data_IF_820646955600
#
_entry.id   IF_820646955600
#
_cell.length_a   1.000
_cell.length_b   1.000
_cell.length_c   1.000
_cell.angle_alpha   90.00
_cell.angle_beta   90.00
_cell.angle_gamma   90.00
#
_symmetry.space_group_name_H-M   'P 1'
#
loop_
_entity.id
_entity.type
_entity.pdbx_description
1 polymer ?
#
# COMPACT_ATOMS: atom_id res chain seq x y z
N UNK A 1 11.50 -22.21 -26.71
CA UNK A 1 10.43 -22.95 -26.29
C UNK A 1 9.71 -23.60 -26.74
N UNK A 2 9.48 -23.53 -27.54
CA UNK A 2 8.01 -24.77 -28.64
C UNK A 2 8.80 -25.61 -29.40
N UNK A 3 10.15 -25.22 -30.01
CA UNK A 3 10.87 -26.49 -30.08
C UNK A 3 11.45 -27.36 -28.97
N UNK A 4 11.89 -27.03 -27.85
CA UNK A 4 12.04 -27.60 -26.48
C UNK A 4 11.01 -28.45 -25.83
N UNK A 5 9.74 -27.74 -26.43
CA UNK A 5 8.76 -28.83 -25.39
C UNK A 5 8.57 -30.05 -26.72
N UNK A 6 8.69 -30.43 -27.82
CA UNK A 6 8.91 -30.63 -28.81
C UNK A 6 9.70 -31.75 -28.59
N UNK A 7 10.67 -31.80 -27.64
CA UNK A 7 12.16 -32.40 -27.07
C UNK A 7 13.52 -32.42 -27.86
N UNK A 8 13.10 -31.13 -28.44
CA UNK A 8 14.56 -30.60 -28.87
C UNK A 8 16.00 -30.05 -28.00
N UNK A 9 16.60 -31.20 -27.48
CA UNK A 9 17.46 -30.96 -26.51
C UNK A 9 18.53 -29.67 -26.70
N UNK A 10 19.04 -29.36 -27.74
CA UNK A 10 19.68 -28.43 -28.28
C UNK A 10 19.07 -26.97 -28.62
N UNK A 11 17.73 -26.55 -29.10
CA UNK A 11 17.16 -25.31 -28.95
C UNK A 11 16.49 -25.12 -27.44
N UNK A 12 16.59 -26.20 -26.46
CA UNK A 12 16.49 -25.55 -25.19
C UNK A 12 17.76 -25.60 -24.47
N UNK A 13 19.01 -25.94 -24.97
CA UNK A 13 20.37 -25.14 -23.94
C UNK A 13 20.21 -24.11 -24.73
N UNK A 14 20.31 -23.50 -25.90
CA UNK A 14 20.32 -22.30 -26.56
C UNK A 14 19.57 -21.36 -26.20
N UNK A 15 18.05 -21.69 -25.38
CA UNK A 15 17.10 -21.03 -24.53
C UNK A 15 17.52 -20.57 -23.43
N UNK A 16 17.99 -21.47 -22.73
CA UNK A 16 18.66 -21.40 -20.98
C UNK A 16 19.67 -20.48 -21.77
N UNK A 17 20.90 -20.50 -22.33
CA UNK A 17 21.56 -19.84 -22.40
C UNK A 17 21.51 -18.01 -22.83
N UNK A 18 20.52 -17.96 -23.63
CA UNK A 18 19.84 -16.54 -23.66
C UNK A 18 19.22 -15.76 -22.83
N UNK A 19 18.55 -16.68 -21.84
CA UNK A 19 17.54 -16.61 -21.12
C UNK A 19 18.76 -16.21 -19.54
N UNK A 20 19.55 -17.22 -19.49
CA UNK A 20 20.16 -16.54 -18.36
C UNK A 20 21.14 -15.13 -18.51
N UNK A 21 21.34 -14.65 -19.69
CA UNK A 21 21.92 -13.84 -19.99
C UNK A 21 20.99 -12.35 -19.58
N UNK A 22 19.60 -12.35 -19.98
CA UNK A 22 18.58 -11.94 -19.98
C UNK A 22 18.34 -11.51 -18.29
N UNK A 23 18.09 -12.77 -17.50
CA UNK A 23 17.74 -12.94 -16.12
C UNK A 23 19.04 -12.30 -15.42
N UNK A 24 20.51 -12.31 -15.62
CA UNK A 24 21.54 -11.41 -15.03
C UNK A 24 21.07 -10.31 -14.90
N UNK A 25 21.28 -9.78 -16.37
CA UNK A 25 20.61 -8.39 -16.01
C UNK A 25 19.20 -7.90 -15.50
N UNK A 26 18.37 -8.35 -15.61
CA UNK A 26 17.19 -8.33 -14.91
C UNK A 26 17.20 -7.81 -13.28
N UNK A 27 18.03 -8.66 -12.44
CA UNK A 27 18.36 -8.90 -10.93
C UNK A 27 19.39 -8.17 -10.74
N UNK A 28 20.27 -7.89 -11.55
CA UNK A 28 21.38 -6.70 -11.24
C UNK A 28 21.03 -5.59 -11.42
N UNK A 29 19.79 -5.16 -11.71
CA UNK A 29 19.31 -3.76 -12.38
C UNK A 29 18.42 -3.53 -10.58
N UNK A 30 17.95 -4.44 -10.42
CA UNK A 30 16.73 -4.62 -9.06
C UNK A 30 17.62 -4.86 -7.57
N UNK A 31 18.70 -5.71 -7.40
CA UNK A 31 19.55 -5.72 -6.17
C UNK A 31 20.67 -4.25 -5.82
N UNK A 32 20.20 -4.38 -5.16
CA UNK A 32 21.06 -3.05 -3.86
C UNK A 32 22.90 -3.31 -4.70
N UNK A 33 23.64 -2.61 -4.58
CA UNK A 33 25.09 -2.89 -4.46
C UNK A 33 25.62 -3.93 -3.57
N UNK A 34 24.94 -4.00 -2.31
CA UNK A 34 25.43 -5.27 -1.45
C UNK A 34 24.91 -6.10 -1.66
N UNK A 35 23.97 -6.71 -2.49
CA UNK A 35 23.19 -7.58 -2.78
C UNK A 35 23.56 -8.58 -4.46
N UNK A 36 24.29 -7.40 -4.89
CA UNK A 36 24.70 -8.11 -6.33
C UNK A 36 25.15 -9.08 -6.30
N UNK A 37 25.81 -9.89 -6.02
CA UNK A 37 25.96 -11.41 -5.35
C UNK A 37 24.93 -12.16 -5.83
N UNK A 38 23.92 -12.16 -5.33
CA UNK A 38 22.90 -12.90 -5.39
C UNK A 38 22.44 -13.24 -6.69
N UNK A 39 22.63 -11.80 -7.54
CA UNK A 39 22.06 -12.29 -8.65
C UNK A 39 21.92 -13.50 -9.32
N UNK A 40 23.48 -14.08 -9.03
CA UNK A 40 23.72 -15.30 -10.27
C UNK A 40 22.95 -16.41 -9.55
N UNK A 41 22.37 -16.78 -8.39
CA UNK A 41 22.03 -17.57 -7.69
C UNK A 41 20.48 -17.36 -8.03
N UNK A 42 20.08 -16.27 -8.35
CA UNK A 42 18.18 -15.86 -8.74
C UNK A 42 18.21 -16.25 -10.02
N UNK A 43 19.39 -16.02 -10.81
CA UNK A 43 19.25 -16.84 -12.49
C UNK A 43 19.27 -18.57 -12.11
N UNK A 44 19.83 -18.72 -11.42
CA UNK A 44 19.96 -20.36 -11.43
C UNK A 44 18.59 -20.83 -10.76
N UNK A 45 18.08 -19.95 -9.30
CA UNK A 45 16.41 -20.48 -9.20
C UNK A 45 15.69 -20.02 -10.09
N UNK A 46 15.52 -19.06 -11.01
CA UNK A 46 14.41 -19.05 -11.96
C UNK A 46 14.65 -20.13 -13.06
N UNK A 47 15.76 -20.44 -13.89
CA UNK A 47 16.19 -21.65 -14.71
C UNK A 47 15.81 -22.90 -13.96
N UNK A 48 16.07 -22.91 -13.11
CA UNK A 48 15.54 -24.59 -12.27
C UNK A 48 13.85 -24.55 -12.03
N UNK A 49 13.42 -23.28 -11.74
CA UNK A 49 12.19 -23.29 -12.14
C UNK A 49 11.34 -23.33 -13.48
N UNK A 50 11.86 -22.79 -14.27
CA UNK A 50 11.41 -22.74 -15.76
C UNK A 50 11.80 -23.92 -16.54
N UNK A 51 12.78 -25.00 -15.96
CA UNK A 51 12.27 -26.33 -16.46
C UNK A 51 11.90 -27.25 -15.94
N UNK A 52 11.72 -27.35 -14.44
CA UNK A 52 10.26 -27.92 -13.82
C UNK A 52 9.30 -27.76 -14.03
N UNK A 53 8.92 -26.86 -14.11
CA UNK A 53 7.57 -26.08 -15.10
C UNK A 53 7.51 -26.08 -16.28
N UNK A 54 8.21 -26.07 -17.20
CA UNK A 54 7.93 -25.71 -18.78
C UNK A 54 7.37 -26.72 -19.73
N UNK A 55 6.48 -27.81 -18.88
CA UNK A 55 5.30 -28.57 -19.37
C UNK A 55 4.04 -27.92 -18.96
N UNK A 56 3.69 -27.12 -18.30
CA UNK A 56 2.86 -26.11 -17.80
C UNK A 56 3.07 -24.79 -18.88
N UNK A 57 3.74 -24.68 -19.80
CA UNK A 57 3.48 -23.51 -20.75
C UNK A 57 2.59 -23.05 -21.40
N UNK A 58 1.58 -22.54 -21.78
CA UNK A 58 0.87 -22.72 -22.70
C UNK A 58 0.97 -21.94 -23.46
N UNK A 59 1.18 -22.43 -24.76
CA UNK A 59 1.92 -21.77 -25.71
C UNK A 59 1.08 -20.66 -26.51
N UNK A 60 -0.07 -20.17 -26.41
CA UNK A 60 -1.33 -19.26 -26.64
C UNK A 60 -0.54 -17.96 -25.88
N UNK A 61 0.01 -18.29 -25.07
CA UNK A 61 0.91 -17.07 -24.04
C UNK A 61 2.18 -16.30 -24.55
N UNK A 62 2.72 -15.47 -24.33
CA UNK A 62 4.43 -15.02 -24.66
C UNK A 62 4.88 -15.65 -23.86
N UNK A 63 6.03 -16.22 -23.90
CA UNK A 63 7.58 -17.06 -23.58
C UNK A 63 7.97 -15.98 -22.73
N UNK A 64 8.23 -14.62 -22.84
CA UNK A 64 9.04 -13.50 -22.04
C UNK A 64 8.25 -13.30 -20.71
N UNK A 65 7.06 -13.18 -20.86
CA UNK A 65 5.67 -12.62 -19.76
C UNK A 65 5.52 -14.03 -18.66
N UNK A 66 5.95 -15.14 -19.78
CA UNK A 66 5.60 -16.28 -18.36
C UNK A 66 6.88 -16.43 -17.09
N UNK A 67 8.16 -16.05 -18.55
CA UNK A 67 9.59 -15.74 -17.57
C UNK A 67 9.71 -15.18 -16.86
N UNK A 68 9.26 -13.78 -16.92
CA UNK A 68 9.38 -12.44 -15.90
C UNK A 68 8.56 -13.03 -14.74
N UNK A 69 7.47 -13.80 -15.20
CA UNK A 69 6.45 -14.20 -13.95
C UNK A 69 7.30 -14.87 -12.70
N UNK A 70 8.22 -15.71 -13.46
CA UNK A 70 9.39 -16.67 -12.71
C UNK A 70 9.98 -15.81 -11.77
N UNK A 71 11.02 -15.40 -12.70
CA UNK A 71 12.03 -14.41 -12.72
C UNK A 71 11.41 -13.48 -11.22
N UNK A 72 10.41 -12.88 -11.25
CA UNK A 72 9.66 -11.66 -10.26
C UNK A 72 9.52 -12.33 -9.24
N UNK A 73 8.50 -13.67 -9.16
CA UNK A 73 8.33 -14.34 -7.74
C UNK A 73 9.40 -14.52 -7.18
N UNK A 74 10.55 -15.36 -7.85
CA UNK A 74 12.10 -15.86 -7.35
C UNK A 74 12.83 -14.69 -6.55
N UNK A 75 12.44 -13.22 -7.03
CA UNK A 75 13.30 -12.29 -6.74
C UNK A 75 12.77 -11.73 -5.10
N UNK A 76 11.22 -11.88 -5.51
CA UNK A 76 10.14 -11.60 -3.85
C UNK A 76 10.84 -12.82 -3.04
N UNK A 77 10.43 -14.04 -3.31
CA UNK A 77 10.92 -15.23 -2.50
C UNK A 77 12.55 -14.68 -2.14
N UNK A 78 13.30 -14.32 -2.54
CA UNK A 78 14.25 -14.12 -2.29
C UNK A 78 14.78 -12.87 -1.89
N UNK A 79 14.07 -12.16 -1.52
CA UNK A 79 13.90 -10.75 -0.51
C UNK A 79 13.34 -11.12 0.65
N UNK A 80 12.39 -12.22 0.13
CA UNK A 80 11.29 -12.48 1.38
C UNK A 80 12.25 -13.33 2.73
N UNK A 81 13.08 -14.43 2.42
CA UNK A 81 14.27 -15.22 3.00
C UNK A 81 15.20 -14.35 3.17
N UNK A 82 16.01 -13.57 2.94
CA UNK A 82 17.26 -12.27 3.31
C UNK A 82 16.40 -11.31 4.51
N UNK A 83 15.20 -10.95 4.34
CA UNK A 83 14.70 -10.09 5.57
C UNK A 83 14.56 -11.07 6.64
N UNK A 84 15.03 -12.36 7.09
CA UNK A 84 14.82 -12.60 8.36
C UNK A 84 15.67 -13.01 8.94
N UNK A 85 17.17 -12.91 7.95
CA UNK A 85 18.68 -12.81 8.46
C UNK A 85 19.54 -11.52 8.07
N UNK A 86 19.20 -10.90 8.08
CA UNK A 86 19.94 -9.22 7.99
C UNK A 86 19.66 -8.26 8.90
N UNK A 87 20.51 -8.09 9.92
CA UNK A 87 21.22 -6.78 10.87
C UNK A 87 21.71 -5.84 9.84
N UNK A 88 21.35 -4.81 9.08
CA UNK A 88 21.85 -4.13 8.63
C UNK A 88 20.92 -2.82 8.12
N UNK A 89 21.34 -1.56 8.22
CA UNK A 89 20.79 -0.12 8.47
C UNK A 89 19.48 0.20 7.11
N UNK A 90 18.89 1.52 7.41
CA UNK A 90 17.37 1.39 7.38
C UNK A 90 17.32 2.31 5.81
N UNK A 91 17.75 2.34 5.17
CA UNK A 91 18.02 3.18 3.66
C UNK A 91 17.32 2.86 2.58
N UNK A 92 17.78 1.50 2.35
CA UNK A 92 17.40 1.06 0.74
C UNK A 92 16.00 -0.47 0.80
N UNK A 93 15.56 -0.53 1.84
CA UNK A 93 14.59 -1.35 1.92
C UNK A 93 13.24 -0.98 1.49
N UNK A 94 13.56 -0.28 0.39
CA UNK A 94 11.78 0.66 0.26
C UNK A 94 10.75 -0.17 -1.01
N UNK A 95 11.26 -1.11 -1.57
CA UNK A 95 10.34 -1.85 -2.97
C UNK A 95 9.80 -3.14 -2.53
N UNK A 96 9.68 -3.58 -1.87
CA UNK A 96 9.29 -5.01 -1.21
C UNK A 96 8.10 -5.22 -0.63
N UNK A 97 6.52 -5.66 -1.34
CA UNK A 97 5.80 -6.23 -0.21
C UNK A 97 5.00 -6.92 -1.97
N UNK A 98 4.23 -8.04 -2.15
CA UNK A 98 3.89 -8.27 -3.36
C UNK A 98 2.22 -7.86 -3.88
N UNK A 99 2.22 -7.16 -4.88
CA UNK A 99 1.18 -6.80 -5.59
C UNK A 99 0.66 -8.27 -6.22
N UNK A 100 -0.51 -8.84 -5.48
CA UNK A 100 -1.64 -9.66 -6.07
C UNK A 100 -2.22 -9.45 -6.88
N UNK A 101 -2.10 -9.86 -8.37
CA UNK A 101 -2.40 -9.76 -9.42
C UNK A 101 -3.74 -10.29 -10.26
N UNK A 102 -4.64 -10.86 -9.18
CA UNK A 102 -5.00 -12.30 -9.74
C UNK A 102 -6.52 -11.50 -10.33
N UNK A 103 -6.90 -10.65 -10.88
CA UNK A 103 -8.06 -9.85 -11.47
C UNK A 103 -7.96 -8.87 -13.19
N UNK A 104 -6.37 -8.78 -13.55
CA UNK A 104 -5.86 -7.35 -14.80
C UNK A 104 -6.47 -8.33 -15.80
N UNK A 105 -7.26 -9.20 -15.79
CA UNK A 105 -7.54 -10.00 -17.31
C UNK A 105 -8.67 -9.36 -17.74
N UNK A 106 -9.70 -8.66 -17.34
CA UNK A 106 -10.58 -8.12 -17.67
C UNK A 106 -9.64 -6.57 -18.78
N UNK A 107 -9.13 -5.68 -17.64
CA UNK A 107 -8.49 -5.02 -18.71
C UNK A 107 -7.36 -4.82 -19.47
N UNK A 108 -6.85 -5.83 -19.22
CA UNK A 108 -5.74 -5.87 -20.02
C UNK A 108 -6.34 -5.99 -21.53
N UNK A 109 -7.12 -6.07 -21.85
CA UNK A 109 -7.71 -5.89 -23.27
C UNK A 109 -7.90 -4.58 -23.94
N UNK A 110 -8.02 -3.80 -22.87
CA UNK A 110 -8.22 -2.39 -23.66
C UNK A 110 -7.04 -1.73 -23.61
N UNK A 111 -6.15 -2.06 -23.03
CA UNK A 111 -4.71 -1.60 -23.10
C UNK A 111 -3.71 -1.84 -23.98
N UNK A 112 -3.75 -3.15 -24.46
CA UNK A 112 -2.79 -3.63 -25.82
C UNK A 112 -3.80 -2.87 -27.39
N UNK A 113 -4.89 -2.69 -27.17
CA UNK A 113 -6.05 -1.95 -27.88
C UNK A 113 -5.71 -0.55 -28.22
N UNK A 114 -5.17 -0.34 -27.22
CA UNK A 114 -4.67 1.46 -27.43
C UNK A 114 -3.17 1.55 -27.33
N UNK A 115 -2.16 0.86 -27.10
CA UNK A 115 -1.26 0.46 -27.48
C UNK A 115 -1.00 0.50 -29.03
N UNK A 116 -1.80 -0.58 -29.34
CA UNK A 116 -1.84 -0.60 -30.83
C UNK A 116 -1.93 0.42 -31.46
N UNK A 117 -2.92 1.54 -31.17
CA UNK A 117 -2.98 3.06 -32.54
C UNK A 117 -2.06 4.09 -31.75
N UNK A 118 -0.71 3.55 -30.96
CA UNK A 118 0.04 4.40 -30.94
C UNK A 118 1.30 4.16 -32.21
N UNK A 119 1.84 5.18 -32.99
CA UNK A 119 3.07 4.97 -33.62
C UNK A 119 4.12 4.17 -33.26
N UNK A 120 4.27 2.43 -34.19
CA UNK A 120 5.16 1.82 -33.85
C UNK A 120 6.70 1.85 -32.87
N UNK A 121 7.40 3.13 -33.46
CA UNK A 121 7.94 3.46 -32.69
C UNK A 121 8.04 4.01 -31.23
N UNK A 122 7.14 4.83 -31.19
CA UNK A 122 6.36 5.35 -29.68
C UNK A 122 6.00 4.70 -28.50
N UNK A 123 5.23 2.92 -29.52
CA UNK A 123 4.91 2.09 -28.93
C UNK A 123 6.18 0.88 -28.31
N UNK A 124 7.34 0.78 -29.18
CA UNK A 124 8.32 0.43 -28.15
C UNK A 124 9.08 1.05 -27.34
N UNK A 125 9.52 2.36 -27.49
CA UNK A 125 9.47 3.16 -26.32
C UNK A 125 8.81 2.94 -25.09
N UNK A 126 7.83 3.29 -25.24
CA UNK A 126 6.42 2.78 -24.23
C UNK A 126 6.90 1.75 -23.62
N UNK A 127 6.72 0.22 -24.44
CA UNK A 127 6.75 -1.38 -23.81
C UNK A 127 8.34 -0.99 -23.60
N UNK A 128 8.95 -1.20 -23.97
CA UNK A 128 10.45 -0.89 -23.31
C UNK A 128 10.98 -0.12 -22.01
N UNK A 129 10.31 0.83 -21.55
CA UNK A 129 10.30 1.35 -20.44
C UNK A 129 9.52 1.45 -19.37
N UNK A 130 7.80 1.28 -19.84
CA UNK A 130 7.27 1.38 -18.91
C UNK A 130 6.55 0.08 -18.71
N UNK A 131 6.68 -1.05 -19.30
CA UNK A 131 6.25 -2.58 -19.24
C UNK A 131 7.59 -3.67 -18.96
N UNK A 132 8.57 -3.67 -19.81
CA UNK A 132 10.01 -4.06 -19.44
C UNK A 132 10.85 -3.36 -18.53
N UNK A 133 10.36 -2.25 -18.67
CA UNK A 133 11.38 -1.63 -17.18
C UNK A 133 12.73 -0.68 -17.22
N UNK A 134 13.06 -0.86 -18.54
CA UNK A 134 14.33 -0.08 -19.07
C UNK A 134 14.56 1.06 -19.06
N UNK A 135 15.69 1.81 -18.76
CA UNK A 135 16.12 3.33 -18.33
C UNK A 135 15.65 4.23 -19.70
N UNK A 136 15.76 5.20 -19.34
CA UNK A 136 15.70 6.07 -21.03
C UNK A 136 17.05 5.90 -21.51
N UNK A 137 18.20 5.79 -20.65
CA UNK A 137 19.40 5.41 -21.45
C UNK A 137 19.97 4.89 -21.56
N UNK A 138 19.26 3.38 -21.09
CA UNK A 138 19.51 1.76 -22.08
C UNK A 138 18.45 1.92 -23.17
N UNK A 139 17.45 2.56 -23.23
CA UNK A 139 16.47 2.67 -24.83
C UNK A 139 17.35 3.44 -25.68
N UNK A 140 18.17 4.70 -25.04
CA UNK A 140 18.49 5.47 -25.79
C UNK A 140 19.99 4.97 -26.88
N UNK A 141 20.93 4.02 -26.02
CA UNK A 141 21.58 3.10 -26.18
C UNK A 141 21.17 1.93 -27.30
N UNK A 142 20.44 1.01 -26.60
CA UNK A 142 19.89 0.20 -27.94
C UNK A 142 19.15 0.27 -29.00
N UNK A 143 18.41 1.23 -29.11
CA UNK A 143 17.76 2.05 -30.10
C UNK A 143 18.10 2.69 -31.06
N UNK A 144 19.38 3.37 -30.52
CA UNK A 144 20.43 4.22 -31.41
C UNK A 144 19.39 5.54 -31.27
N UNK A 145 19.08 5.86 -30.18
CA UNK A 145 18.31 7.19 -30.26
C UNK A 145 19.25 8.32 -28.82
N UNK A 146 19.17 9.86 -29.02
CA UNK A 146 19.43 10.36 -27.97
C UNK A 146 18.07 9.98 -27.27
N UNK A 147 18.54 10.55 -25.28
CA UNK A 147 17.73 10.29 -24.28
C UNK A 147 16.59 11.11 -24.49
N UNK A 148 16.62 12.26 -25.51
CA UNK A 148 15.94 13.23 -25.93
C UNK A 148 15.26 12.80 -26.75
N UNK A 149 15.28 12.39 -27.95
CA UNK A 149 14.03 11.56 -28.67
C UNK A 149 13.62 10.44 -28.13
N UNK A 150 13.85 9.53 -26.70
CA UNK A 150 13.09 8.82 -26.50
C UNK A 150 12.26 9.25 -25.44
N UNK A 151 12.57 10.37 -24.71
CA UNK A 151 11.93 11.04 -24.03
C UNK A 151 10.12 11.80 -24.96
N UNK A 152 10.78 12.58 -26.37
CA UNK A 152 9.84 13.24 -27.10
C UNK A 152 8.68 11.47 -27.81
N UNK A 153 9.59 10.57 -27.66
CA UNK A 153 9.03 9.23 -28.27
C UNK A 153 7.83 8.67 -27.35
N UNK A 154 7.99 8.68 -26.66
CA UNK A 154 7.15 8.34 -25.18
C UNK A 154 6.07 9.36 -24.82
N UNK A 155 6.29 11.08 -25.38
CA UNK A 155 5.56 11.83 -24.63
C UNK A 155 4.44 12.01 -26.08
N UNK A 156 4.81 11.69 -27.33
CA UNK A 156 3.95 11.41 -28.54
C UNK A 156 3.32 10.35 -28.49
N UNK A 157 3.83 9.08 -27.66
CA UNK A 157 2.96 7.73 -28.00
C UNK A 157 1.82 8.17 -26.86
N UNK A 158 2.09 8.45 -25.39
CA UNK A 158 1.17 8.83 -24.59
C UNK A 158 -0.50 9.80 -25.36
N UNK A 159 0.78 10.85 -26.00
CA UNK A 159 -0.64 11.57 -26.47
C UNK A 159 -0.94 10.96 -27.68
N UNK A 160 -0.86 10.37 -28.23
CA UNK A 160 -1.54 9.44 -28.99
C UNK A 160 -2.57 8.52 -28.59
N UNK A 161 -2.40 7.87 -27.28
CA UNK A 161 -3.49 7.18 -27.01
C UNK A 161 -4.43 7.89 -26.15
N UNK A 162 -3.89 8.97 -25.43
CA UNK A 162 -5.17 10.45 -24.96
C UNK A 162 -6.07 11.24 -26.04
N UNK A 163 -5.40 10.83 -27.52
CA UNK A 163 -6.53 11.26 -28.86
C UNK A 163 -7.36 10.30 -29.09
N UNK A 164 -7.47 9.44 -28.90
CA UNK A 164 -7.94 8.30 -29.38
C UNK A 164 -8.87 7.57 -27.93
N UNK A 165 -8.59 8.20 -26.96
CA UNK A 165 -9.33 8.37 -25.93
C UNK A 165 -10.52 9.45 -25.67
N UNK A 166 -9.72 10.42 -26.12
CA UNK A 166 -10.39 11.61 -26.56
C UNK A 166 -11.70 11.21 -27.58
N UNK A 167 -12.06 10.51 -28.22
CA UNK A 167 -13.39 9.86 -28.78
C UNK A 167 -14.20 8.90 -27.92
N UNK A 168 -13.87 8.84 -26.76
CA UNK A 168 -14.41 8.06 -25.87
C UNK A 168 -14.91 9.33 -24.94
N UNK A 169 -16.34 9.55 -24.52
CA UNK A 169 -16.52 10.59 -23.92
C UNK A 169 -15.55 10.79 -22.45
N UNK A 170 -14.92 10.74 -22.63
CA UNK A 170 -13.77 10.60 -21.37
C UNK A 170 -13.21 12.16 -20.98
N UNK A 171 -14.07 12.90 -19.75
CA UNK A 171 -13.74 13.87 -19.01
C UNK A 171 -12.19 14.18 -18.41
N UNK A 172 -11.59 14.30 -18.90
CA UNK A 172 -10.41 14.81 -18.29
C UNK A 172 -10.14 15.03 -16.71
N UNK A 173 -10.09 14.09 -16.17
CA UNK A 173 -10.01 14.24 -14.18
C UNK A 173 -9.09 15.10 -13.83
N UNK A 174 -9.43 16.01 -13.00
CA UNK A 174 -8.42 17.02 -12.46
C UNK A 174 -8.07 16.23 -11.50
N UNK A 175 -6.38 17.43 -11.50
CA UNK A 175 -5.32 17.11 -10.69
C UNK A 175 -6.07 16.70 -9.09
N UNK A 176 -6.88 17.79 -8.84
CA UNK A 176 -7.77 17.99 -7.36
C UNK A 176 -8.52 17.43 -7.23
N UNK A 177 -9.61 16.12 -8.29
CA UNK A 177 -10.10 15.13 -8.37
C UNK A 177 -10.41 14.23 -6.97
N UNK A 178 -8.97 13.31 -6.70
CA UNK A 178 -9.01 12.44 -6.10
C UNK A 178 -9.12 13.10 -4.57
N UNK A 179 -8.05 14.19 -4.14
CA UNK A 179 -8.11 15.62 -3.39
C UNK A 179 -9.84 15.79 -2.91
N UNK A 180 -10.45 15.98 -3.29
CA UNK A 180 -11.91 16.64 -3.29
C UNK A 180 -12.87 15.38 -3.20
N UNK A 181 -12.40 14.46 -3.34
CA UNK A 181 -13.07 12.79 -3.15
C UNK A 181 -12.92 12.31 -1.92
N UNK A 182 -11.38 12.39 -1.18
CA UNK A 182 -11.26 11.99 0.01
C UNK A 182 -11.68 12.83 0.90
N UNK A 183 -11.32 14.55 0.32
CA UNK A 183 -12.00 15.55 1.74
C UNK A 183 -13.68 15.54 1.79
N UNK A 184 -13.88 15.17 1.02
CA UNK A 184 -15.59 15.20 0.77
C UNK A 184 -15.98 13.85 1.65
N UNK A 185 -15.51 12.55 1.69
CA UNK A 185 -15.76 11.39 2.09
C UNK A 185 -15.44 11.61 3.66
N UNK A 186 -14.36 11.93 4.14
CA UNK A 186 -13.82 11.69 4.90
C UNK A 186 -14.34 12.91 6.03
N UNK A 187 -14.74 13.89 5.47
CA UNK A 187 -15.05 15.37 5.95
C UNK A 187 -16.48 15.14 6.20
N UNK A 188 -17.16 14.17 5.34
CA UNK A 188 -19.08 14.20 5.43
C UNK A 188 -19.04 13.27 6.81
N UNK A 189 -18.42 12.37 6.62
CA UNK A 189 -17.92 10.56 7.85
C UNK A 189 -17.93 11.32 9.34
N UNK A 190 -16.72 12.21 9.19
CA UNK A 190 -16.24 12.93 10.48
C UNK A 190 -17.30 13.53 10.54
N UNK A 191 -17.45 14.56 10.58
CA UNK A 191 -19.40 15.48 11.10
C UNK A 191 -20.72 14.07 10.89
N UNK A 192 -20.71 13.02 10.46
CA UNK A 192 -21.60 11.97 10.56
C UNK A 192 -21.28 11.69 12.52
N UNK A 193 -20.03 11.38 12.14
CA UNK A 193 -19.47 10.57 13.65
C UNK A 193 -19.38 11.31 14.50
N UNK A 194 -19.24 12.57 14.02
CA UNK A 194 -19.04 13.75 15.94
C UNK A 194 -20.42 14.00 16.05
N UNK A 195 -21.62 14.00 15.16
CA UNK A 195 -22.83 13.42 15.45
C UNK A 195 -23.31 12.74 16.55
N UNK A 196 -23.06 11.90 15.80
CA UNK A 196 -23.54 10.48 16.22
C UNK A 196 -23.05 10.33 18.46
N UNK A 197 -21.41 11.27 18.62
CA UNK A 197 -21.39 11.03 19.38
C UNK A 197 -22.14 11.85 20.30
N UNK A 198 -22.48 13.34 19.65
CA UNK A 198 -23.20 14.57 20.40
C UNK A 198 -24.43 13.61 20.98
N UNK A 199 -24.96 13.02 20.01
CA UNK A 199 -26.22 12.80 20.10
C UNK A 199 -26.57 11.32 21.16
N UNK A 200 -25.67 10.44 21.01
CA UNK A 200 -25.67 9.26 21.32
C UNK A 200 -24.58 9.02 22.96
N UNK A 201 -23.94 9.93 23.09
CA UNK A 201 -22.84 9.48 24.46
C UNK A 201 -22.91 11.17 24.96
N UNK A 202 -22.91 12.55 24.26
CA UNK A 202 -23.05 13.61 25.16
C UNK A 202 -21.60 13.86 24.92
N UNK A 203 -21.13 15.13 25.03
CA UNK A 203 -20.09 15.45 25.53
C UNK A 203 -20.32 15.02 27.08
N UNK A 204 -18.53 14.80 27.07
CA UNK A 204 -18.23 15.07 28.72
C UNK A 204 -18.68 16.82 29.65
N UNK A 205 -19.34 16.35 30.70
CA UNK A 205 -19.96 17.62 31.42
C UNK A 205 -18.69 18.33 31.90
N UNK A 206 -17.01 17.87 31.97
CA UNK A 206 -16.04 18.27 32.71
C UNK A 206 -15.13 19.12 31.29
N UNK A 207 -15.75 19.43 30.33
CA UNK A 207 -15.00 19.64 29.30
C UNK A 207 -13.96 20.65 29.11
N UNK A 208 -14.44 21.65 30.04
CA UNK A 208 -13.85 22.98 30.56
C UNK A 208 -12.75 22.96 31.40
N UNK A 209 -13.03 22.28 32.28
CA UNK A 209 -11.78 21.93 33.17
C UNK A 209 -10.71 20.54 32.84
N UNK A 210 -11.16 20.17 31.66
CA UNK A 210 -10.47 18.86 31.28
C UNK A 210 -9.49 19.69 30.44
N UNK A 211 -10.22 20.63 29.52
CA UNK A 211 -9.16 21.43 28.76
C UNK A 211 -8.20 22.13 28.97
N UNK A 212 -7.81 22.43 30.87
CA UNK A 212 -7.04 23.09 31.47
C UNK A 212 -5.98 22.08 31.68
N UNK A 213 -6.61 20.90 31.56
CA UNK A 213 -5.25 19.83 31.79
C UNK A 213 -4.71 18.72 31.44
N UNK A 214 -3.35 18.62 30.98
CA UNK A 214 -2.29 18.06 30.00
C UNK A 214 -2.63 17.09 29.72
N UNK A 215 -3.18 15.94 30.65
CA UNK A 215 -3.62 14.63 29.79
C UNK A 215 -5.08 14.99 28.89
N UNK A 216 -5.29 15.99 29.08
CA UNK A 216 -6.30 16.02 28.27
C UNK A 216 -5.70 16.24 26.60
N UNK A 217 -5.03 17.30 26.15
CA UNK A 217 -3.73 17.68 25.03
C UNK A 217 -3.02 16.49 24.45
N UNK A 218 -2.79 15.85 25.76
CA UNK A 218 -1.39 14.07 25.51
C UNK A 218 -2.41 13.54 24.37
N UNK A 219 -3.79 13.12 24.91
CA UNK A 219 -4.87 12.22 24.39
C UNK A 219 -4.76 12.72 22.84
N UNK A 220 -5.66 13.73 22.89
CA UNK A 220 -6.13 14.68 21.38
C UNK A 220 -5.54 14.64 20.61
N UNK A 221 -3.68 15.34 20.96
CA UNK A 221 -2.95 15.43 20.07
C UNK A 221 -2.51 13.68 19.45
N UNK A 222 -1.96 13.05 20.28
CA UNK A 222 -1.71 11.36 20.00
C UNK A 222 -2.90 11.03 19.13
N UNK A 223 -4.37 11.28 19.46
CA UNK A 223 -5.13 10.73 18.30
C UNK A 223 -5.26 11.79 16.92
N UNK A 224 -5.03 12.65 17.50
CA UNK A 224 -5.74 13.46 16.10
C UNK A 224 -3.65 13.09 14.98
N UNK A 225 -2.58 12.96 15.59
CA UNK A 225 -1.04 12.48 15.28
C UNK A 225 -1.87 11.15 14.04
N UNK A 226 -2.47 10.12 14.77
CA UNK A 226 -2.53 8.95 14.24
C UNK A 226 -3.42 9.12 13.16
N UNK A 227 -4.84 9.93 13.11
CA UNK A 227 -6.22 10.39 12.04
C UNK A 227 -5.11 10.78 10.81
N UNK A 228 -4.16 12.03 11.44
CA UNK A 228 -3.80 12.75 10.65
C UNK A 228 -3.01 11.48 9.35
N UNK A 229 -2.18 10.71 9.78
CA UNK A 229 -1.11 9.97 9.50
C UNK A 229 -2.03 8.57 9.10
N UNK A 230 -2.99 8.06 9.19
CA UNK A 230 -4.15 7.18 8.89
C UNK A 230 -4.86 8.11 7.50
N UNK A 231 -5.34 9.14 7.52
CA UNK A 231 -5.47 10.66 6.14
C UNK A 231 -4.46 10.02 5.48
N UNK A 232 -3.29 10.15 5.71
CA UNK A 232 -2.38 10.43 4.68
C UNK A 232 -1.99 9.27 4.17
N UNK A 233 -2.17 7.41 4.68
CA UNK A 233 -2.00 6.54 4.05
C UNK A 233 -2.91 5.94 2.89
N UNK A 234 -4.37 6.27 3.53
CA UNK A 234 -5.26 6.15 2.36
C UNK A 234 -5.55 6.48 1.09
N UNK A 235 -4.61 8.32 1.28
CA UNK A 235 -4.34 9.13 -0.49
C UNK A 235 -3.21 8.17 -0.95
N UNK A 236 -2.23 7.38 -0.18
CA UNK A 236 -0.88 6.81 -0.72
C UNK A 236 -1.30 5.58 -1.16
N UNK A 237 -2.64 4.53 -0.13
CA UNK A 237 -2.75 3.14 -0.70
C UNK A 237 -4.32 2.90 -2.25
N UNK A 238 -4.80 4.77 -2.19
CA UNK A 238 -5.20 4.79 -3.21
C UNK A 238 -4.82 4.85 -4.90
N UNK A 239 -3.55 4.90 -4.76
CA UNK A 239 -2.54 4.66 -5.63
C UNK A 239 -2.07 3.85 -6.10
N UNK A 240 -1.90 3.02 -7.12
CA UNK A 240 -1.38 1.56 -7.58
C UNK A 240 0.22 1.11 -6.99
N UNK A 241 0.98 2.73 -7.35
CA UNK A 241 2.12 2.00 -7.05
C UNK A 241 2.36 3.01 -5.50
N UNK A 242 1.46 3.58 -5.08
CA UNK A 242 1.99 3.86 -3.17
C UNK A 242 2.31 3.26 -2.43
N UNK A 243 3.24 3.43 -1.64
CA UNK A 243 4.07 2.52 -0.20
C UNK A 243 3.09 3.31 0.80
N UNK A 244 2.67 2.64 1.87
CA UNK A 244 2.31 2.95 2.94
C UNK A 244 3.16 2.65 4.07
N UNK A 245 4.38 2.23 3.79
CA UNK A 245 5.98 2.23 4.40
C UNK A 245 6.24 2.94 5.68
N UNK A 246 6.40 4.11 5.43
CA UNK A 246 6.70 5.67 6.02
C UNK A 246 5.77 5.72 6.78
N UNK A 247 3.95 5.29 6.40
CA UNK A 247 3.22 5.88 7.34
C UNK A 247 3.04 4.83 8.66
N UNK A 248 3.53 3.61 8.08
CA UNK A 248 3.71 2.54 9.03
C UNK A 248 4.62 2.41 10.13
N UNK A 249 5.46 3.18 9.93
CA UNK A 249 6.85 3.88 10.40
C UNK A 249 6.25 4.25 11.55
N UNK A 250 5.87 5.90 11.09
CA UNK A 250 5.44 7.14 11.56
C UNK A 250 4.19 6.46 12.35
N UNK A 251 3.05 5.77 12.50
CA UNK A 251 2.19 5.62 13.30
C UNK A 251 2.73 4.40 14.31
N UNK A 252 3.21 3.38 13.86
CA UNK A 252 4.07 2.66 15.33
C UNK A 252 5.06 3.54 16.07
N UNK A 253 6.19 4.63 16.04
CA UNK A 253 7.07 5.63 16.31
C UNK A 253 5.66 5.98 17.50
N UNK A 254 4.67 7.24 16.54
CA UNK A 254 3.85 7.63 17.22
C UNK A 254 3.34 7.00 19.08
N UNK A 255 2.92 5.01 18.71
CA UNK A 255 2.54 4.32 19.57
C UNK A 255 3.45 4.02 20.45
N UNK A 256 4.56 4.34 19.91
CA UNK A 256 5.75 3.44 21.29
C UNK A 256 6.04 4.82 22.01
N UNK A 257 6.05 6.18 21.13
CA UNK A 257 6.44 7.24 22.15
C UNK A 257 4.76 7.41 23.30
N UNK A 258 3.99 7.06 22.43
CA UNK A 258 2.78 7.35 23.67
C UNK A 258 3.04 6.56 24.80
N UNK A 259 3.74 5.18 24.29
CA UNK A 259 3.68 4.01 25.31
C UNK A 259 4.77 3.87 26.57
N UNK A 260 5.74 4.69 25.51
CA UNK A 260 6.78 5.35 26.79
C UNK A 260 6.53 6.10 27.82
N UNK A 261 5.20 6.90 27.65
CA UNK A 261 5.04 8.24 27.95
C UNK A 261 4.01 7.93 29.31
N UNK A 262 3.28 6.80 28.65
CA UNK A 262 2.17 5.92 29.62
C UNK A 262 2.99 5.12 30.48
N UNK A 263 4.14 4.34 30.02
CA UNK A 263 4.95 3.53 31.17
C UNK A 263 5.75 4.01 32.18
N UNK A 264 6.61 5.66 31.35
CA UNK A 264 6.80 6.18 32.65
C UNK A 264 5.99 6.51 33.66
N UNK A 265 4.35 7.45 33.17
CA UNK A 265 3.12 7.61 34.36
C UNK A 265 3.06 6.39 35.11
N UNK A 266 2.85 4.97 34.53
CA UNK A 266 2.84 4.16 35.73
C UNK A 266 4.05 3.67 36.64
N UNK A 267 4.88 3.88 35.87
CA UNK A 267 6.27 3.30 36.84
C UNK A 267 6.32 4.44 38.13
N UNK A 268 5.88 5.43 37.77
CA UNK A 268 5.99 6.92 38.82
C UNK A 268 4.46 6.55 40.18
N UNK A 269 3.63 5.90 39.41
CA UNK A 269 2.26 5.69 40.40
C UNK A 269 2.40 4.82 41.28
N UNK A 270 1.74 5.16 42.41
CA UNK A 270 1.91 4.61 43.87
C UNK A 270 1.23 2.65 43.33
N UNK A 271 1.88 1.55 43.56
CA UNK A 271 1.11 0.48 43.82
C UNK A 271 -0.19 0.55 43.58
N UNK A 272 -0.89 0.57 44.86
CA UNK A 272 -2.10 0.89 44.51
C UNK A 272 -3.04 1.04 43.64
N UNK A 273 -2.52 2.02 42.43
CA UNK A 273 -3.21 2.92 42.09
C UNK A 273 -3.04 2.23 40.42
N UNK A 274 -2.29 1.21 40.43
CA UNK A 274 -1.78 0.56 38.94
C UNK A 274 -2.86 -0.56 38.93
N UNK A 275 -3.55 -0.55 39.41
CA UNK A 275 -5.41 -1.28 39.11
C UNK A 275 -5.71 0.06 38.42
N UNK A 276 -6.43 1.03 38.53
CA UNK A 276 -7.19 2.19 38.31
C UNK A 276 -6.62 2.51 36.87
N UNK A 277 -5.46 3.02 37.34
CA UNK A 277 -4.91 3.53 36.02
C UNK A 277 -4.84 2.54 34.58
N UNK A 278 -4.69 1.12 35.07
CA UNK A 278 -5.05 0.23 33.43
C UNK A 278 -6.01 0.19 33.42
N UNK A 279 -7.47 -0.20 34.14
CA UNK A 279 -8.55 -0.37 34.04
C UNK A 279 -9.81 0.90 33.83
N UNK A 280 -9.36 1.65 34.41
CA UNK A 280 -10.28 3.17 34.25
C UNK A 280 -11.80 2.44 35.40
N UNK A 281 -12.83 3.23 34.98
CA UNK A 281 -14.11 3.08 35.06
C UNK A 281 -14.91 2.66 34.03
N UNK A 282 -14.22 2.67 32.78
CA UNK A 282 -14.92 2.46 31.83
C UNK A 282 -14.10 1.84 30.34
N UNK A 283 -14.05 0.54 31.44
CA UNK A 283 -13.19 -0.72 30.21
C UNK A 283 -13.69 -1.06 29.11
N UNK A 284 -14.79 -1.88 29.53
CA UNK A 284 -15.60 -2.61 28.00
C UNK A 284 -16.05 -1.55 27.21
N UNK A 285 -16.46 0.15 27.52
CA UNK A 285 -17.33 0.82 26.91
C UNK A 285 -16.87 1.58 25.82
N UNK A 286 -15.23 1.91 26.15
CA UNK A 286 -14.56 2.71 25.64
C UNK A 286 -14.00 1.98 24.40
N UNK A 287 -13.18 0.77 24.57
CA UNK A 287 -13.27 0.19 22.74
C UNK A 287 -14.58 0.05 22.30
N UNK A 288 -15.69 -0.25 22.53
CA UNK A 288 -16.74 -0.67 22.02
C UNK A 288 -17.11 0.36 21.06
N UNK A 289 -17.37 1.61 22.07
CA UNK A 289 -17.52 3.12 21.58
C UNK A 289 -17.00 3.40 20.41
N UNK A 290 -15.76 3.68 20.40
CA UNK A 290 -14.72 3.95 19.28
C UNK A 290 -14.93 2.99 17.79
N UNK A 291 -15.21 1.83 18.11
CA UNK A 291 -15.69 0.83 17.10
C UNK A 291 -16.79 1.63 16.76
N UNK A 292 -17.61 1.97 17.22
CA UNK A 292 -19.30 2.32 17.09
C UNK A 292 -19.09 3.90 15.88
N UNK A 293 -18.03 4.46 16.62
CA UNK A 293 -18.09 6.10 15.81
C UNK A 293 -17.14 5.66 14.93
N UNK A 294 -16.21 4.56 14.57
CA UNK A 294 -15.45 4.26 13.62
C UNK A 294 -16.43 4.00 12.46
N UNK A 295 -17.26 3.39 12.69
CA UNK A 295 -18.66 2.57 11.53
C UNK A 295 -18.81 3.75 10.13
N UNK A 296 -19.46 4.82 10.58
CA UNK A 296 -19.19 6.13 9.99
C UNK A 296 -18.42 6.77 8.91
N UNK A 297 -17.50 6.53 9.70
CA UNK A 297 -15.80 6.71 9.01
C UNK A 297 -15.04 5.61 7.90
N UNK A 298 -15.13 4.68 8.68
CA UNK A 298 -14.96 3.46 7.50
C UNK A 298 -15.79 3.73 6.27
N UNK A 299 -17.15 3.56 6.83
CA UNK A 299 -18.32 3.52 5.35
C UNK A 299 -17.57 4.58 4.62
N UNK A 300 -17.08 5.54 5.18
CA UNK A 300 -16.76 7.04 4.02
C UNK A 300 -15.24 7.24 3.55
N UNK A 301 -14.41 6.10 4.11
CA UNK A 301 -13.02 6.18 3.80
C UNK A 301 -13.25 4.65 2.76
N UNK A 302 -14.00 3.71 2.42
CA UNK A 302 -14.68 3.17 1.74
C UNK A 302 -14.88 3.31 0.74
N UNK A 303 -16.45 4.05 0.55
CA UNK A 303 -16.64 5.16 -0.84
C UNK A 303 -15.21 5.66 -1.66
N UNK A 304 -14.66 6.61 -0.74
CA UNK A 304 -13.31 7.20 -1.50
C UNK A 304 -12.47 6.14 -1.83
N UNK A 305 -11.82 4.97 -1.35
CA UNK A 305 -11.28 3.75 -1.96
C UNK A 305 -11.67 3.50 -3.31
N UNK A 306 -13.05 3.17 -3.08
CA UNK A 306 -14.13 2.15 -4.32
C UNK A 306 -14.13 3.10 -5.60
N UNK A 307 -13.79 4.40 -5.19
CA UNK A 307 -13.96 5.42 -6.40
C UNK A 307 -12.51 5.52 -7.02
N UNK A 308 -11.81 4.97 -6.31
CA UNK A 308 -10.12 5.20 -6.62
C UNK A 308 -9.79 3.38 -6.90
N UNK A 309 -8.46 3.54 -7.51
CA UNK A 309 -7.96 1.87 -8.02
C UNK A 309 -6.77 1.53 -7.16
N UNK A 310 -7.16 0.98 -5.81
CA UNK A 310 -6.33 0.54 -4.60
C UNK A 310 -6.07 -1.43 -5.44
N UNK A 311 -5.11 -1.08 -5.63
CA UNK A 311 -4.44 -2.64 -6.02
C UNK A 311 -4.02 -4.04 -5.35
N UNK A 312 -4.62 -3.37 -3.49
CA UNK A 312 -4.33 -4.61 -2.71
C UNK A 312 -5.43 -4.26 -1.52
N UNK A 313 -6.71 -5.16 -1.62
CA UNK A 313 -8.34 -4.86 -1.46
C UNK A 313 -7.68 -4.93 0.46
N UNK A 314 -7.35 -5.91 0.90
CA UNK A 314 -7.18 -6.11 2.11
C UNK A 314 -6.59 -5.67 3.11
N UNK A 315 -5.21 -4.78 2.40
CA UNK A 315 -4.46 -3.76 3.17
C UNK A 315 -5.16 -2.51 2.67
N UNK A 316 -5.82 -2.33 1.54
CA UNK A 316 -6.42 -0.80 1.68
C UNK A 316 -7.48 -0.61 2.26
N UNK A 317 -8.07 -1.90 2.85
CA UNK A 317 -9.45 -2.30 3.88
C UNK A 317 -8.12 -1.98 5.43
N UNK A 318 -7.57 -2.80 5.92
CA UNK A 318 -6.88 -2.32 6.94
C UNK A 318 -6.40 -1.04 7.37
N UNK A 319 -6.03 -0.19 6.03
CA UNK A 319 -5.64 1.32 6.37
C UNK A 319 -6.84 2.22 6.62
N UNK A 320 -7.85 1.80 5.55
CA UNK A 320 -9.30 2.19 6.07
C UNK A 320 -9.96 2.11 7.22
N UNK A 321 -9.59 0.91 7.92
CA UNK A 321 -9.93 0.68 9.13
C UNK A 321 -9.00 1.55 10.13
N UNK A 322 -7.76 1.27 10.32
CA UNK A 322 -6.95 1.91 11.34
C UNK A 322 -7.25 3.58 11.20
N UNK A 323 -7.89 3.91 9.98
CA UNK A 323 -7.25 5.21 10.35
C UNK A 323 -8.79 6.18 10.36
N UNK A 324 -9.90 4.94 9.99
CA UNK A 324 -11.50 5.48 10.71
C UNK A 324 -11.54 5.40 12.68
N UNK A 325 -10.53 4.42 12.94
CA UNK A 325 -10.20 3.83 13.93
C UNK A 325 -9.54 4.85 14.99
N UNK A 326 -8.65 5.26 14.47
CA UNK A 326 -7.98 6.53 14.92
C UNK A 326 -9.01 7.83 15.23
N UNK A 327 -9.44 8.31 13.76
CA UNK A 327 -10.96 9.54 13.92
C UNK A 327 -11.55 9.63 14.47
N UNK A 328 -12.20 7.81 15.22
CA UNK A 328 -13.31 7.85 15.70
C UNK A 328 -12.45 7.83 17.44
N UNK A 329 -11.65 7.66 17.47
CA UNK A 329 -10.77 7.72 18.94
C UNK A 329 -10.50 9.37 19.44
N UNK A 330 -10.64 10.41 17.84
CA UNK A 330 -9.73 11.55 17.97
C UNK A 330 -11.44 12.32 18.69
N UNK A 331 -12.65 11.89 17.85
CA UNK A 331 -14.21 12.35 18.50
C UNK A 331 -14.60 11.66 19.81
N UNK A 332 -14.55 10.28 19.77
CA UNK A 332 -14.17 9.62 21.82
C UNK A 332 -13.66 10.63 22.90
N UNK A 333 -12.68 11.65 22.30
CA UNK A 333 -11.78 12.55 23.26
C UNK A 333 -12.62 13.18 24.31
N UNK A 334 -13.82 13.33 23.30
CA UNK A 334 -14.81 14.97 23.71
C UNK A 334 -15.64 14.05 24.66
N UNK A 335 -15.92 12.92 24.81
CA UNK A 335 -16.84 12.20 25.68
C UNK A 335 -16.30 11.65 26.86
N UNK A 336 -14.62 10.95 26.55
CA UNK A 336 -14.33 10.07 27.31
C UNK A 336 -13.65 10.73 28.77
N UNK A 337 -13.88 10.46 29.61
CA UNK A 337 -13.36 11.14 31.17
C UNK A 337 -12.14 10.87 31.53
N UNK A 338 -11.93 9.72 31.33
CA UNK A 338 -10.37 8.70 31.62
C UNK A 338 -9.22 9.91 31.07
N UNK A 339 -8.49 9.98 31.84
CA UNK A 339 -7.10 10.88 31.48
C UNK A 339 -5.77 10.32 31.69
N UNK A 340 -6.15 8.95 32.49
CA UNK A 340 -4.56 8.12 32.65
C UNK A 340 -4.09 8.12 31.34
N UNK A 341 -2.75 7.77 31.23
CA UNK A 341 -2.33 7.41 29.84
C UNK A 341 -1.84 6.33 29.88
N UNK A 342 -1.90 5.39 30.88
CA UNK A 342 -2.01 4.25 30.52
C UNK A 342 -3.22 3.21 30.28
N UNK A 343 -4.41 3.89 30.58
CA UNK A 343 -5.67 3.32 30.14
C UNK A 343 -5.64 3.71 28.65
N UNK A 344 -5.09 5.28 28.47
CA UNK A 344 -5.74 5.51 26.92
C UNK A 344 -4.13 4.87 26.01
N UNK A 345 -3.51 4.58 26.42
CA UNK A 345 -2.66 4.10 25.41
C UNK A 345 -2.58 2.34 25.28
N UNK A 346 -3.53 1.12 26.17
CA UNK A 346 -4.26 0.32 25.48
C UNK A 346 -5.61 0.51 25.49
N UNK A 347 -6.56 1.20 25.97
CA UNK A 347 -8.06 1.17 25.12
C UNK A 347 -8.05 1.99 24.18
N UNK A 348 -7.59 2.91 23.75
CA UNK A 348 -7.57 3.53 22.36
C UNK A 348 -7.23 2.99 21.19
N UNK A 349 -5.64 2.43 21.67
CA UNK A 349 -5.19 1.71 20.92
C UNK A 349 -6.18 0.28 20.17
N UNK A 350 -6.19 -0.34 21.17
CA UNK A 350 -7.27 -1.84 20.87
C UNK A 350 -8.83 -1.22 20.05
N UNK A 351 -9.28 0.08 20.17
CA UNK A 351 -10.22 0.54 19.52
C UNK A 351 -9.94 1.06 18.22
N UNK A 352 -8.60 1.43 17.98
CA UNK A 352 -8.37 1.25 16.41
C UNK A 352 -7.72 0.26 15.45
N UNK A 353 -7.08 -0.73 16.20
CA UNK A 353 -6.85 -2.01 16.12
C UNK A 353 -8.18 -2.96 15.46
N UNK A 354 -9.31 -2.62 16.16
CA UNK A 354 -10.75 -3.50 16.43
C UNK A 354 -10.83 -2.82 14.54
N UNK A 355 -11.51 -1.95 14.40
CA UNK A 355 -11.73 -1.39 13.17
C UNK A 355 -10.74 -1.62 12.15
N UNK A 356 -9.49 -1.94 11.81
CA UNK A 356 -8.47 -2.50 11.30
C UNK A 356 -8.76 -3.49 10.91
N UNK A 357 -9.47 -4.33 11.78
CA UNK A 357 -9.31 -5.69 11.55
C UNK A 357 -10.66 -6.12 10.55
N UNK A 358 -11.75 -5.55 10.86
CA UNK A 358 -13.21 -5.23 10.63
C UNK A 358 -12.59 -4.31 9.15
N UNK A 359 -12.20 -3.53 8.90
CA UNK A 359 -11.63 -3.11 7.38
C UNK A 359 -10.86 -3.92 6.83
N UNK A 360 -10.00 -4.76 7.11
CA UNK A 360 -9.00 -6.12 5.95
C UNK A 360 -10.11 -7.18 5.96
N UNK A 361 -11.14 -7.54 6.47
CA UNK A 361 -11.95 -8.35 6.44
C UNK A 361 -13.10 -8.01 5.46
N UNK A 362 -13.61 -6.58 5.54
CA UNK A 362 -14.23 -5.92 4.69
C UNK A 362 -13.92 -6.12 3.61
N UNK A 363 -13.08 -5.05 3.12
CA UNK A 363 -12.12 -4.58 2.27
C UNK A 363 -12.13 -5.42 1.32
N UNK A 364 -11.72 -6.82 1.53
CA UNK A 364 -11.38 -7.47 0.51
C UNK A 364 -12.90 -7.89 -0.78
N UNK A 365 -14.13 -7.82 0.39
CA UNK A 365 -15.18 -8.06 -0.52
C UNK A 365 -15.99 -6.42 -1.03
N UNK A 366 -16.12 -5.15 0.28
CA UNK A 366 -16.42 -4.06 -0.44
C UNK A 366 -15.54 -3.32 -1.37
N UNK A 367 -14.59 -3.62 -1.64
CA UNK A 367 -13.24 -2.98 -2.47
C UNK A 367 -13.37 -3.51 -3.70
N UNK A 368 -13.88 -4.76 -4.08
CA UNK A 368 -13.88 -5.61 -5.59
C UNK A 368 -14.62 -4.38 -6.63
N UNK A 369 -14.91 -4.75 -7.38
CA UNK A 369 -15.06 -3.76 -8.60
C UNK A 369 -15.69 -4.73 -8.68
#
# INVERSE_FOLDING_TARGET
MLASLAGDARSYAILLNDVAKHLRIYFLRRLAESHKSDADDLVQDTLMALHSRRATYETDRPFTAWLHAIARYKLIDHFRRNKIRATVPLDDAEDLIPVDYSDAAADRMDVESLLQSVPEKSRELIYRTKIEGQSIAEVATSTGLSESAVKVGIHRGIKAIAAKLKGRDLKPVSRSAVAKRIAIGLGLSFVASWLLMVWWLGMRPDLMEASATMPFWGKLAYTLLLAVIGAWAIKRIAYPAGSIFINLVLMAVALFAFGILAAGMFAMAPPQDHYALLTGKSLAVCTFNIVMLSMPLLIGAFWVLRGLAPTRLTLAGTVAGLASGAMGSLIYSFHCTESAMPFVAIWYTLGVLVPGLIGAIAGRFALRW
#
